data_IF_665357990111
#
_entry.id   IF_665357990111
#
_cell.length_a   1.000
_cell.length_b   1.000
_cell.length_c   1.000
_cell.angle_alpha   90.00
_cell.angle_beta   90.00
_cell.angle_gamma   90.00
#
_symmetry.space_group_name_H-M   'P 1'
#
loop_
_entity.id
_entity.type
_entity.pdbx_description
1 polymer ?
#
# COMPACT_ATOMS: atom_id res chain seq x y z
N UNK A 1 -0.81 38.77 9.35
CA UNK A 1 -0.37 38.28 8.57
C UNK A 1 -1.58 36.65 8.48
N UNK A 2 -1.79 36.57 7.37
CA UNK A 2 -2.76 35.41 7.06
C UNK A 2 -2.07 33.97 7.35
N UNK A 3 -2.96 33.00 7.94
CA UNK A 3 -2.56 31.52 7.81
C UNK A 3 -2.49 30.58 5.96
N UNK A 4 -1.28 30.43 5.93
CA UNK A 4 -1.59 29.58 4.61
C UNK A 4 -1.78 28.36 4.20
N UNK A 5 -2.61 28.03 5.55
CA UNK A 5 -3.40 26.34 6.29
C UNK A 5 -5.04 26.99 5.76
N UNK A 6 -5.24 28.20 5.31
CA UNK A 6 -6.93 28.18 5.57
C UNK A 6 -7.24 27.71 4.00
N UNK A 7 -7.64 26.30 3.48
CA UNK A 7 -8.44 26.49 2.21
C UNK A 7 -9.32 27.12 2.35
N UNK A 8 -9.74 27.29 0.90
CA UNK A 8 -10.64 28.15 0.04
C UNK A 8 -12.22 27.64 0.91
N UNK A 9 -12.72 28.25 1.46
CA UNK A 9 -14.11 27.89 2.14
C UNK A 9 -15.10 27.66 0.70
N UNK A 10 -15.20 27.04 -0.11
CA UNK A 10 -16.57 26.80 -0.90
C UNK A 10 -17.79 27.28 0.14
N UNK A 11 -18.89 27.93 -0.71
CA UNK A 11 -19.82 28.95 -0.05
C UNK A 11 -21.01 27.59 0.04
N UNK A 12 -20.98 26.40 0.28
CA UNK A 12 -21.20 25.27 0.91
C UNK A 12 -19.87 24.21 1.30
N UNK A 13 -20.35 24.59 2.97
CA UNK A 13 -19.65 23.91 3.91
C UNK A 13 -19.76 22.42 4.09
N UNK A 14 -19.63 21.83 2.86
CA UNK A 14 -19.33 20.46 2.94
C UNK A 14 -18.05 19.92 2.07
N UNK A 15 -17.41 19.69 2.52
CA UNK A 15 -16.13 19.00 1.66
C UNK A 15 -17.04 18.04 0.69
N UNK A 16 -16.54 17.89 -0.32
CA UNK A 16 -16.72 17.33 -1.45
C UNK A 16 -16.30 15.87 -1.48
N UNK A 17 -17.76 15.19 -1.02
CA UNK A 17 -17.90 13.83 -0.46
C UNK A 17 -17.05 13.01 -2.08
N UNK A 18 -16.22 12.35 -1.54
CA UNK A 18 -15.76 11.24 -2.79
C UNK A 18 -17.33 10.00 -2.82
N UNK A 19 -17.70 10.14 -3.28
CA UNK A 19 -19.14 9.02 -3.43
C UNK A 19 -18.21 7.60 -3.21
N UNK A 20 -17.33 7.07 -2.40
CA UNK A 20 -17.21 5.96 -1.81
C UNK A 20 -18.40 5.15 -1.05
N UNK A 21 -18.98 4.26 -1.67
CA UNK A 21 -20.26 3.90 -0.80
C UNK A 21 -19.72 3.30 0.43
N UNK A 22 -18.47 3.36 0.56
CA UNK A 22 -17.88 2.95 2.02
C UNK A 22 -16.93 3.83 2.98
N UNK A 23 -16.89 4.45 3.95
CA UNK A 23 -15.80 4.92 4.71
C UNK A 23 -14.67 4.53 4.59
N UNK A 24 -13.67 5.72 4.52
CA UNK A 24 -12.18 5.37 3.63
C UNK A 24 -11.44 4.61 4.28
N UNK A 25 -11.83 4.22 5.64
CA UNK A 25 -10.74 3.43 6.63
C UNK A 25 -11.47 2.01 6.79
N UNK A 26 -12.93 1.95 6.26
CA UNK A 26 -13.19 0.44 5.72
C UNK A 26 -12.85 -0.14 4.57
N UNK A 27 -12.55 0.84 3.43
CA UNK A 27 -11.92 0.59 1.66
C UNK A 27 -11.25 0.35 1.98
N UNK A 28 -9.71 1.31 3.08
CA UNK A 28 -8.29 0.85 2.61
C UNK A 28 -8.11 -0.42 3.66
N UNK A 29 -8.84 -0.53 4.30
CA UNK A 29 -8.94 -1.59 5.72
C UNK A 29 -8.97 -3.23 4.79
N UNK A 30 -10.13 -3.17 3.94
CA UNK A 30 -10.40 -4.21 3.36
C UNK A 30 -10.16 -4.32 2.16
N UNK A 31 -9.17 -3.34 1.01
CA UNK A 31 -8.16 -3.20 0.46
C UNK A 31 -7.03 -4.24 1.09
N UNK A 32 -6.16 -3.95 2.11
CA UNK A 32 -5.28 -4.69 2.50
C UNK A 32 -5.59 -6.40 3.01
N UNK A 33 -6.53 -6.40 3.61
CA UNK A 33 -7.23 -7.98 3.72
C UNK A 33 -7.29 -8.41 2.07
N UNK A 34 -7.70 -8.14 1.06
CA UNK A 34 -7.53 -8.71 0.01
C UNK A 34 -6.66 -8.72 -0.70
N UNK A 35 -5.56 -7.52 -0.43
CA UNK A 35 -4.49 -8.23 -0.71
C UNK A 35 -3.47 -9.22 -0.02
N UNK A 36 -4.09 -9.44 1.67
CA UNK A 36 -2.95 -10.23 2.31
C UNK A 36 -3.98 -11.69 1.82
N UNK A 37 -5.03 -11.81 1.82
CA UNK A 37 -5.56 -13.17 1.00
C UNK A 37 -4.91 -13.33 -0.41
N UNK A 38 -4.86 -12.68 -1.57
CA UNK A 38 -4.03 -13.12 -2.62
C UNK A 38 -2.49 -13.37 -2.51
N UNK A 39 -2.29 -12.51 -1.05
CA UNK A 39 -0.60 -13.15 -1.15
C UNK A 39 -0.90 -14.80 -0.45
N UNK A 40 -1.53 -15.14 0.68
CA UNK A 40 -1.84 -16.27 1.25
C UNK A 40 -2.38 -17.53 0.27
N UNK A 41 -3.30 -17.25 -0.77
CA UNK A 41 -3.48 -18.08 -1.82
C UNK A 41 -2.80 -18.09 -3.26
N UNK A 42 -1.39 -16.89 -3.22
CA UNK A 42 -0.62 -17.47 -4.49
C UNK A 42 0.62 -18.31 -3.04
N UNK A 43 0.92 -17.81 -2.17
CA UNK A 43 1.84 -18.74 -1.07
C UNK A 43 1.53 -20.53 -1.26
N UNK A 44 0.00 -20.58 -1.29
CA UNK A 44 -0.36 -22.01 -1.21
C UNK A 44 -0.20 -22.24 -2.45
N UNK A 45 -0.40 -22.39 -3.73
CA UNK A 45 -0.17 -22.18 -5.01
C UNK A 45 1.18 -22.34 -5.03
N UNK A 46 2.04 -21.88 -4.74
CA UNK A 46 3.54 -21.81 -4.65
C UNK A 46 4.03 -23.03 -3.94
N UNK A 47 3.63 -23.47 -3.15
CA UNK A 47 4.28 -24.46 -2.37
C UNK A 47 3.73 -25.95 -3.29
N UNK A 48 2.13 -26.20 -3.72
CA UNK A 48 1.88 -26.63 -4.83
C UNK A 48 2.65 -26.70 -5.48
N UNK A 49 3.16 -25.83 -6.55
CA UNK A 49 4.01 -25.99 -7.52
C UNK A 49 5.52 -26.32 -7.59
N UNK A 50 5.66 -25.58 -6.39
CA UNK A 50 7.33 -26.20 -6.42
C UNK A 50 7.91 -26.47 -5.19
N UNK A 51 7.19 -27.23 -3.99
CA UNK A 51 7.76 -27.97 -2.97
C UNK A 51 8.65 -27.18 -1.71
N UNK A 52 8.57 -26.01 -2.21
CA UNK A 52 9.21 -24.70 -1.25
C UNK A 52 8.28 -23.59 -0.78
N UNK A 53 7.72 -23.82 0.82
CA UNK A 53 7.47 -23.44 1.85
C UNK A 53 8.29 -21.77 1.65
N UNK A 54 7.84 -20.63 0.92
CA UNK A 54 8.95 -19.50 1.53
C UNK A 54 7.59 -18.73 2.43
N UNK A 55 7.54 -18.79 3.57
CA UNK A 55 6.40 -17.99 4.50
C UNK A 55 6.58 -16.75 4.49
N UNK A 56 6.10 -15.68 3.69
CA UNK A 56 6.35 -14.04 3.93
C UNK A 56 5.36 -13.69 4.60
N UNK A 57 6.27 -13.00 5.79
CA UNK A 57 5.35 -12.03 6.54
C UNK A 57 4.57 -10.95 6.52
N UNK A 58 4.96 -10.42 5.24
CA UNK A 58 4.02 -9.41 4.53
C UNK A 58 2.59 -9.54 4.62
N UNK A 59 2.26 -10.70 4.42
CA UNK A 59 0.76 -11.23 4.66
C UNK A 59 -0.17 -10.91 5.71
N UNK A 60 0.42 -11.25 7.04
CA UNK A 60 0.37 -10.97 8.46
C UNK A 60 0.17 -9.74 9.08
N UNK A 61 1.17 -8.55 8.64
CA UNK A 61 1.39 -7.64 8.59
C UNK A 61 0.07 -6.67 7.92
N UNK A 62 -0.02 -7.35 6.40
CA UNK A 62 -1.30 -6.47 5.85
C UNK A 62 -2.38 -6.28 6.55
N UNK A 63 -2.74 -8.09 6.63
CA UNK A 63 -4.01 -8.20 7.62
C UNK A 63 -3.78 -7.54 8.54
N UNK A 64 -3.17 -7.71 9.34
CA UNK A 64 -3.10 -7.19 10.79
C UNK A 64 -3.72 -5.59 10.69
N UNK A 65 -2.85 -4.84 9.42
CA UNK A 65 -3.15 -3.80 9.13
C UNK A 65 -4.21 -3.21 8.65
N UNK A 66 -4.49 -3.80 7.76
CA UNK A 66 -6.25 -4.03 7.27
C UNK A 66 -7.23 -3.68 8.46
N UNK A 67 -7.27 -4.58 9.54
CA UNK A 67 -8.25 -5.23 10.45
C UNK A 67 -7.79 -3.94 11.59
N UNK A 68 -6.86 -3.31 12.01
CA UNK A 68 -6.52 -2.47 12.38
C UNK A 68 -7.34 -0.81 12.28
N UNK A 69 -7.03 -1.05 10.69
CA UNK A 69 -8.01 0.55 10.07
C UNK A 69 -9.37 0.36 10.03
N UNK A 70 -9.73 -0.79 9.70
CA UNK A 70 -11.65 -1.16 9.78
C UNK A 70 -11.76 -0.98 11.50
N UNK A 71 -10.70 -0.78 12.62
CA UNK A 71 -11.15 -0.68 13.74
C UNK A 71 -11.07 1.14 14.07
N UNK A 72 -10.76 1.99 13.15
CA UNK A 72 -10.55 3.42 13.01
C UNK A 72 -9.11 3.50 14.16
N UNK A 73 -8.02 2.94 14.00
CA UNK A 73 -6.87 3.02 15.42
C UNK A 73 -5.54 4.28 14.47
N UNK A 74 -6.09 5.23 14.90
CA UNK A 74 -5.05 6.58 14.49
C UNK A 74 -3.92 6.11 14.64
N UNK A 75 -3.33 5.31 15.43
CA UNK A 75 -1.53 4.75 15.51
C UNK A 75 -1.52 4.08 14.70
N UNK A 76 -2.94 2.68 14.47
CA UNK A 76 -2.19 2.16 12.96
C UNK A 76 -2.41 2.57 11.38
N UNK A 77 -2.97 3.50 11.51
CA UNK A 77 -3.02 4.51 10.72
C UNK A 77 -1.21 5.16 10.07
N UNK A 78 -0.95 5.46 11.27
CA UNK A 78 0.33 5.86 11.33
C UNK A 78 1.22 4.61 10.36
N UNK A 79 1.28 3.58 10.89
CA UNK A 79 2.17 2.88 11.22
C UNK A 79 1.80 2.35 9.19
N UNK A 80 0.86 1.74 8.90
CA UNK A 80 0.37 1.61 7.48
C UNK A 80 0.85 2.61 6.41
N UNK A 81 1.09 3.47 6.75
CA UNK A 81 0.94 5.12 5.88
C UNK A 81 2.83 5.00 5.72
N UNK A 82 3.58 4.92 6.90
CA UNK A 82 4.65 4.62 7.58
C UNK A 82 5.23 3.27 6.57
N UNK A 83 4.42 2.14 6.78
CA UNK A 83 5.23 0.87 5.96
C UNK A 83 4.82 0.90 4.60
N UNK A 84 3.96 1.45 4.24
CA UNK A 84 3.67 1.98 2.35
C UNK A 84 4.56 2.67 2.15
N UNK A 85 5.15 3.71 2.84
CA UNK A 85 6.44 4.66 2.42
C UNK A 85 8.03 3.68 2.32
N UNK A 86 7.67 3.03 3.18
CA UNK A 86 9.20 2.17 3.07
C UNK A 86 9.42 1.30 2.31
N UNK A 87 7.72 0.45 2.25
CA UNK A 87 8.08 -0.23 0.90
C UNK A 87 8.51 0.37 -0.54
N UNK A 88 7.65 1.76 -0.80
CA UNK A 88 7.79 2.53 -2.19
C UNK A 88 9.43 2.91 -2.22
N UNK A 89 9.78 3.07 -1.36
CA UNK A 89 11.33 3.78 -0.93
C UNK A 89 12.06 2.64 -1.52
N UNK A 90 11.87 1.21 -0.42
CA UNK A 90 12.71 -0.12 -1.13
C UNK A 90 12.34 0.15 -2.87
N UNK A 91 11.02 -0.09 -3.46
CA UNK A 91 10.81 -0.25 -4.64
C UNK A 91 11.64 0.80 -5.64
N UNK A 92 11.42 2.19 -5.10
CA UNK A 92 12.65 2.86 -6.10
C UNK A 92 13.64 2.15 -5.44
N UNK A 93 14.64 2.34 -4.78
CA UNK A 93 15.95 1.58 -4.92
C UNK A 93 15.98 0.89 -5.29
N UNK A 94 15.65 0.15 -5.30
CA UNK A 94 15.60 -1.31 -6.41
C UNK A 94 15.80 -0.85 -7.87
N UNK A 95 14.63 0.55 -8.19
CA UNK A 95 14.64 0.80 -9.83
C UNK A 95 15.72 1.15 -9.73
N UNK A 96 16.02 2.14 -9.08
CA UNK A 96 17.25 2.99 -9.20
C UNK A 96 18.89 2.45 -9.54
N UNK A 97 18.71 1.33 -8.79
CA UNK A 97 19.79 -0.08 -8.56
C UNK A 97 19.74 -0.35 -10.17
N UNK A 98 18.74 -1.28 -10.13
CA UNK A 98 19.14 -1.63 -12.00
C UNK A 98 19.19 -0.66 -13.06
N UNK A 99 19.05 0.20 -12.72
CA UNK A 99 19.25 1.72 -13.61
C UNK A 99 20.72 1.63 -13.55
N UNK A 100 21.05 1.97 -12.23
CA UNK A 100 22.64 1.91 -12.45
C UNK A 100 23.67 1.42 -12.74
N UNK A 101 23.23 -0.23 -12.07
CA UNK A 101 24.12 -1.67 -12.26
C UNK A 101 24.08 -2.40 -13.44
N UNK A 102 22.52 -2.11 -14.61
CA UNK A 102 22.58 -2.79 -14.90
C UNK A 102 20.89 -4.14 -14.31
N UNK A 103 20.53 -5.05 -15.06
CA UNK A 103 19.33 -5.55 -14.78
C UNK A 103 20.03 -7.37 -14.36
N UNK A 104 21.63 -7.25 -14.79
CA UNK A 104 22.63 -8.62 -14.98
C UNK A 104 22.40 -9.24 -13.43
N UNK A 105 22.39 -8.42 -12.59
CA UNK A 105 22.83 -9.05 -11.04
C UNK A 105 21.35 -9.64 -10.49
N UNK A 106 20.57 -9.24 -11.33
CA UNK A 106 18.38 -9.86 -10.97
C UNK A 106 18.66 -11.31 -11.35
N UNK A 107 17.34 -11.81 -10.80
CA UNK A 107 17.29 -13.26 -10.99
C UNK A 107 15.65 -13.27 -11.12
N UNK A 108 14.47 -12.92 -12.05
CA UNK A 108 13.06 -12.77 -11.59
C UNK A 108 12.98 -14.38 -11.88
N UNK A 109 11.85 -14.91 -11.31
CA UNK A 109 11.36 -15.92 -11.22
C UNK A 109 9.90 -15.69 -11.87
N UNK A 110 9.33 -16.37 -12.79
CA UNK A 110 7.83 -15.96 -13.27
C UNK A 110 7.91 -16.73 -14.22
N UNK A 111 6.93 -18.41 -13.75
CA UNK A 111 6.91 -19.57 -14.08
C UNK A 111 8.06 -20.08 -14.48
N UNK A 112 9.28 -19.78 -15.15
CA UNK A 112 10.68 -19.86 -14.85
C UNK A 112 11.57 -18.65 -14.44
N UNK A 113 12.67 -19.39 -14.56
CA UNK A 113 14.02 -18.40 -14.26
C UNK A 113 14.70 -17.92 -15.03
N UNK A 114 14.08 -16.12 -15.08
CA UNK A 114 14.63 -15.95 -16.29
C UNK A 114 16.08 -14.92 -15.73
N UNK A 115 17.39 -15.50 -15.83
CA UNK A 115 18.78 -15.23 -15.49
C UNK A 115 18.60 -13.52 -16.64
N UNK A 116 19.19 -12.44 -15.85
CA UNK A 116 19.18 -11.27 -17.17
C UNK A 116 18.09 -11.06 -17.10
N UNK A 117 17.14 -10.77 -16.27
CA UNK A 117 15.97 -9.84 -16.90
C UNK A 117 16.22 -8.64 -17.87
N UNK A 118 15.76 -8.11 -19.01
CA UNK A 118 15.50 -6.55 -19.26
C UNK A 118 15.23 -6.11 -18.38
N UNK A 119 15.67 -4.80 -18.49
CA UNK A 119 15.28 -3.56 -17.55
C UNK A 119 14.03 -3.04 -17.78
N UNK A 120 12.77 -3.67 -19.03
CA UNK A 120 11.45 -3.01 -18.75
C UNK A 120 10.87 -4.39 -17.83
N UNK A 121 11.94 -5.97 -18.00
CA UNK A 121 11.09 -7.05 -17.30
C UNK A 121 11.01 -6.73 -15.62
N UNK A 122 12.01 -5.55 -15.28
CA UNK A 122 12.35 -5.04 -13.76
C UNK A 122 10.85 -4.29 -13.25
N UNK A 123 11.64 -3.20 -14.35
CA UNK A 123 10.23 -1.64 -13.91
C UNK A 123 8.63 -2.26 -14.54
N UNK A 124 8.03 -2.90 -14.68
CA UNK A 124 7.34 -2.89 -15.18
C UNK A 124 6.26 -3.74 -13.72
N UNK A 125 6.75 -4.60 -13.30
CA UNK A 125 6.15 -5.36 -11.99
C UNK A 125 6.43 -4.31 -10.59
N UNK A 126 7.82 -3.61 -10.97
CA UNK A 126 7.78 -2.39 -9.99
C UNK A 126 7.14 -0.96 -9.86
N UNK A 127 6.41 -0.84 -10.73
CA UNK A 127 5.24 -0.02 -11.13
C UNK A 127 3.92 -0.73 -11.05
N UNK A 128 3.91 -1.86 -11.52
CA UNK A 128 2.58 -2.30 -10.50
C UNK A 128 2.24 -2.21 -9.03
N UNK A 129 3.58 -2.45 -8.37
CA UNK A 129 3.78 -2.68 -6.93
C UNK A 129 3.21 -1.15 -6.37
N UNK A 130 4.10 0.40 -7.19
CA UNK A 130 3.96 1.28 -6.89
C UNK A 130 2.65 1.66 -7.02
N UNK A 131 1.80 1.58 -7.77
CA UNK A 131 0.35 1.37 -8.03
C UNK A 131 -0.48 1.04 -7.04
N UNK A 132 -0.45 -0.09 -6.49
CA UNK A 132 -0.74 -0.72 -5.26
C UNK A 132 -0.52 -0.31 -4.05
N UNK A 133 0.38 0.21 -3.87
CA UNK A 133 1.05 0.66 -2.43
C UNK A 133 0.53 2.31 -2.27
N UNK A 134 0.72 2.62 -3.42
CA UNK A 134 -0.10 4.33 -3.56
C UNK A 134 -1.37 4.38 -3.06
N UNK A 135 -2.05 3.86 -3.56
CA UNK A 135 -3.60 3.59 -3.51
C UNK A 135 -3.65 4.28 -2.11
N UNK A 136 -3.63 2.84 -1.18
CA UNK A 136 -3.89 3.32 0.24
C UNK A 136 -3.24 4.29 0.64
N UNK A 137 -1.92 4.86 0.53
CA UNK A 137 -1.50 5.92 1.28
C UNK A 137 -2.18 6.94 0.79
N UNK A 138 -2.52 7.69 -0.35
CA UNK A 138 -3.08 8.99 -0.75
C UNK A 138 -4.53 8.92 -0.62
N UNK A 139 -5.58 7.43 -0.30
CA UNK A 139 -6.46 7.66 0.56
C UNK A 139 -6.32 8.03 2.03
N UNK A 140 -5.43 7.46 2.86
CA UNK A 140 -5.19 7.72 4.16
C UNK A 140 -5.08 9.29 4.28
N UNK A 141 -4.13 9.29 3.46
CA UNK A 141 -3.78 11.26 3.86
C UNK A 141 -4.75 12.04 3.45
N UNK A 142 -6.10 11.53 2.44
CA UNK A 142 -6.88 12.67 2.02
C UNK A 142 -7.50 13.65 3.41
N UNK A 143 -8.40 14.65 3.52
CA UNK A 143 -8.68 15.21 4.53
C UNK A 143 -9.72 15.03 5.08
N UNK A 144 -10.58 14.18 4.57
CA UNK A 144 -11.71 13.10 4.68
C UNK A 144 -11.18 11.77 6.12
N UNK A 145 -10.15 11.33 5.24
CA UNK A 145 -9.56 10.61 5.89
C UNK A 145 -8.77 10.92 7.36
N UNK A 146 -8.73 12.04 7.80
CA UNK A 146 -7.75 12.38 8.63
C UNK A 146 -9.07 13.09 9.44
N UNK A 147 -9.92 14.05 9.12
CA UNK A 147 -11.27 14.33 10.02
C UNK A 147 -12.09 13.21 10.83
N UNK A 148 -12.25 12.06 9.61
CA UNK A 148 -12.57 10.78 10.31
C UNK A 148 -12.41 9.83 11.61
N UNK A 149 -10.50 9.81 11.06
CA UNK A 149 -9.83 8.99 12.43
C UNK A 149 -9.33 9.71 13.28
N UNK A 150 -9.79 11.39 13.41
CA UNK A 150 -9.45 12.38 14.75
C UNK A 150 -11.18 12.13 15.26
N UNK A 151 -12.06 12.51 14.41
CA UNK A 151 -13.37 12.41 15.06
C UNK A 151 -13.31 11.27 16.34
N UNK A 152 -12.69 9.88 16.09
CA UNK A 152 -12.57 9.15 17.05
C UNK A 152 -11.70 8.93 18.04
N UNK A 153 -10.64 9.73 17.95
CA UNK A 153 -9.85 9.91 19.05
C UNK A 153 -10.41 10.73 19.87
N UNK A 154 -11.23 11.80 20.06
CA UNK A 154 -11.72 12.62 20.79
C UNK A 154 -13.15 12.43 21.22
N UNK A 155 -13.64 11.04 21.36
CA UNK A 155 -14.71 10.45 21.44
C UNK A 155 -14.11 9.58 22.64
N UNK A 156 -13.36 8.63 22.72
CA UNK A 156 -12.67 7.69 23.87
C UNK A 156 -12.28 8.62 24.83
#
# INVERSE_FOLDING_TARGET
MANPYQSPRHASGKPARVWLPWPIHVFAGRYFQVISVIQIVSMGIGLLLFDRLNMDPSCVLTWWGGSCLVRRNSIARRWVIGFCIFLLSGVAFMGAYAMLFGASSFSIRIFYEIEHPTLTHVLVPLGIIVCILAVPVFLLQTAQAIAEFNSHENAG
#
